data_IF_177480376635
#
_entry.id   IF_177480376635
#
_cell.length_a   1.000
_cell.length_b   1.000
_cell.length_c   1.000
_cell.angle_alpha   90.00
_cell.angle_beta   90.00
_cell.angle_gamma   90.00
#
_symmetry.space_group_name_H-M   'P 1'
#
loop_
_entity.id
_entity.type
_entity.pdbx_description
1 polymer ?
#
# COMPACT_ATOMS: atom_id res chain seq x y z
N UNK A 1 -7.31 2.49 -11.06
CA UNK A 1 -8.05 1.24 -10.15
C UNK A 1 -7.46 1.44 -8.88
N UNK A 2 -8.37 1.10 -7.57
CA UNK A 2 -7.54 0.75 -6.67
C UNK A 2 -6.99 0.09 -6.14
N UNK A 3 -6.14 -0.39 -5.74
CA UNK A 3 -5.60 -1.78 -4.70
C UNK A 3 -5.55 -1.71 -3.17
N UNK A 4 -5.73 -2.68 -2.82
CA UNK A 4 -5.72 -2.78 -1.20
C UNK A 4 -4.85 -3.87 -1.22
N UNK A 5 -3.60 -4.29 -0.41
CA UNK A 5 -2.99 -5.29 0.07
C UNK A 5 -2.82 -5.25 1.45
N UNK A 6 -3.41 -6.06 1.44
CA UNK A 6 -3.27 -6.86 3.29
C UNK A 6 -2.65 -7.87 3.73
N UNK A 7 -2.18 -8.12 2.97
CA UNK A 7 -1.00 -9.72 3.22
C UNK A 7 0.43 -9.10 3.30
N UNK A 8 1.33 -9.72 3.94
CA UNK A 8 2.76 -9.18 4.17
C UNK A 8 3.19 -9.49 2.85
N UNK A 9 4.34 -8.86 3.05
CA UNK A 9 5.25 -9.39 1.30
C UNK A 9 5.89 -9.98 1.61
N UNK A 10 6.13 -10.84 2.79
CA UNK A 10 7.34 -12.15 3.05
C UNK A 10 6.46 -13.57 2.92
N UNK A 11 4.72 -13.24 2.39
CA UNK A 11 3.77 -14.25 2.64
C UNK A 11 2.84 -14.34 1.51
N UNK A 12 3.14 -13.44 0.25
CA UNK A 12 2.30 -13.58 -0.86
C UNK A 12 3.24 -12.93 -2.04
N UNK A 13 2.92 -13.41 -3.12
CA UNK A 13 3.29 -12.76 -4.51
C UNK A 13 3.04 -11.70 -4.68
N UNK A 14 3.56 -10.68 -4.40
CA UNK A 14 3.62 -9.00 -4.48
C UNK A 14 4.40 -9.03 -6.01
N UNK A 15 4.83 -9.68 -6.01
CA UNK A 15 5.65 -9.52 -8.03
C UNK A 15 4.18 -9.74 -8.84
N UNK A 16 3.49 -10.44 -8.49
CA UNK A 16 2.34 -10.58 -9.30
C UNK A 16 1.24 -9.35 -9.27
N UNK A 17 1.13 -8.97 -8.23
CA UNK A 17 0.28 -7.67 -8.28
C UNK A 17 0.93 -6.44 -8.39
N UNK A 18 2.44 -6.80 -8.61
CA UNK A 18 2.78 -5.14 -9.08
C UNK A 18 2.82 -5.48 -10.34
N UNK A 19 2.52 -6.19 -10.89
CA UNK A 19 3.07 -6.74 -12.29
C UNK A 19 1.78 -6.28 -13.09
N UNK A 20 0.17 -5.89 -12.25
CA UNK A 20 -0.90 -5.80 -13.13
C UNK A 20 -1.21 -4.22 -12.70
N UNK A 21 -0.24 -3.68 -12.60
CA UNK A 21 -0.51 -2.07 -11.82
C UNK A 21 -0.16 -1.36 -12.74
N UNK A 22 -0.80 -0.27 -13.15
CA UNK A 22 -0.61 0.90 -14.37
C UNK A 22 -0.20 1.80 -13.38
N UNK A 23 0.35 3.47 -14.02
CA UNK A 23 0.55 4.49 -13.37
C UNK A 23 -0.62 5.35 -12.89
N UNK A 24 -1.73 4.91 -13.35
CA UNK A 24 -3.17 5.87 -13.09
C UNK A 24 -3.65 5.20 -12.21
N UNK A 25 -3.38 3.71 -11.04
CA UNK A 25 -3.21 3.18 -10.57
C UNK A 25 -3.33 3.70 -8.91
N UNK A 26 -3.62 3.37 -7.88
CA UNK A 26 -3.22 3.46 -6.50
C UNK A 26 -3.47 2.62 -5.97
N UNK A 27 -2.69 2.49 -4.51
CA UNK A 27 -2.10 1.23 -3.73
C UNK A 27 -2.19 1.91 -2.11
N UNK A 28 -3.44 0.93 -1.75
CA UNK A 28 -3.41 1.53 -0.24
C UNK A 28 -2.88 0.11 0.22
N UNK A 29 -2.03 0.09 1.27
CA UNK A 29 -1.09 -0.90 2.31
C UNK A 29 -2.11 -0.82 3.46
N UNK A 30 -3.02 -2.40 3.78
CA UNK A 30 -3.62 -2.56 4.68
C UNK A 30 -3.17 -3.30 5.63
N UNK A 31 -3.83 -3.74 7.01
CA UNK A 31 -3.29 -4.57 7.80
C UNK A 31 -1.97 -5.49 7.86
N UNK A 32 -1.37 -6.30 7.29
CA UNK A 32 0.31 -6.88 7.16
C UNK A 32 0.56 -6.22 5.98
N UNK A 33 0.12 -5.69 5.38
CA UNK A 33 0.17 -5.54 3.71
C UNK A 33 1.45 -4.17 3.59
N UNK A 34 1.30 -3.38 4.88
CA UNK A 34 2.12 -2.24 5.83
C UNK A 34 3.53 -2.52 5.94
N UNK A 35 3.48 -3.41 6.15
CA UNK A 35 4.94 -3.85 6.13
C UNK A 35 5.61 -3.62 4.90
N UNK A 36 5.12 -3.48 3.55
CA UNK A 36 5.65 -3.57 1.92
C UNK A 36 6.31 -2.44 1.64
N UNK A 37 6.22 -1.06 2.94
CA UNK A 37 6.10 0.31 3.17
C UNK A 37 7.27 0.77 4.06
N UNK A 38 8.10 -0.63 4.68
CA UNK A 38 9.11 -0.24 5.72
C UNK A 38 10.35 0.03 5.29
N UNK A 39 11.24 0.82 5.65
CA UNK A 39 12.67 1.35 5.45
C UNK A 39 13.20 1.19 3.75
N UNK A 40 12.49 1.82 3.14
CA UNK A 40 12.90 1.81 2.05
C UNK A 40 13.43 0.67 1.48
N UNK A 41 12.91 -0.30 1.39
CA UNK A 41 12.86 -1.93 1.42
C UNK A 41 12.73 -2.22 -0.17
N UNK A 42 13.07 -3.80 -0.29
CA UNK A 42 12.77 -4.16 -1.84
C UNK A 42 11.02 -3.98 -2.12
N UNK A 43 10.64 -4.49 -1.39
CA UNK A 43 9.19 -4.20 -2.00
C UNK A 43 8.76 -3.02 -1.97
N UNK A 44 8.82 -1.87 -1.25
CA UNK A 44 8.56 -0.64 -1.18
C UNK A 44 9.01 -0.01 -2.84
N UNK A 45 10.36 -0.20 -2.98
CA UNK A 45 10.76 0.11 -4.23
C UNK A 45 10.49 -0.63 -5.74
N UNK A 46 10.25 -1.80 -5.54
CA UNK A 46 9.08 -2.66 -6.97
C UNK A 46 8.10 -2.03 -7.06
N UNK A 47 6.85 -1.59 -5.73
CA UNK A 47 5.97 -0.93 -6.26
C UNK A 47 6.68 0.70 -6.51
N UNK A 48 7.32 1.53 -5.77
CA UNK A 48 7.61 2.82 -6.73
C UNK A 48 7.64 2.64 -7.67
N UNK A 49 8.50 1.59 -8.49
CA UNK A 49 9.07 1.47 -10.10
C UNK A 49 8.21 1.18 -10.82
N UNK A 50 6.87 1.31 -10.20
CA UNK A 50 5.21 1.51 -11.46
C UNK A 50 4.85 3.09 -11.73
N UNK A 51 5.74 3.92 -10.54
CA UNK A 51 5.12 4.89 -10.45
C UNK A 51 3.92 5.15 -10.48
N UNK A 52 3.19 4.30 -9.54
CA UNK A 52 2.23 4.42 -8.70
C UNK A 52 1.95 5.11 -7.33
N UNK A 53 1.09 5.85 -6.91
CA UNK A 53 0.11 6.49 -5.43
C UNK A 53 0.70 5.51 -4.95
N UNK A 54 1.43 5.13 -3.42
CA UNK A 54 1.25 4.40 -2.89
C UNK A 54 1.33 4.90 -1.18
N UNK A 55 -0.06 4.41 -0.52
CA UNK A 55 -0.51 4.61 0.79
C UNK A 55 -0.14 4.08 1.81
N UNK A 56 -0.33 4.02 2.77
CA UNK A 56 -0.18 2.96 4.32
C UNK A 56 -1.65 3.45 5.30
N UNK A 57 -2.92 2.75 5.46
CA UNK A 57 -3.40 2.88 6.75
C UNK A 57 -2.55 2.98 7.83
N UNK A 58 -2.87 4.28 8.41
CA UNK A 58 -2.28 4.86 9.51
C UNK A 58 -2.54 3.64 11.24
N UNK A 59 -4.01 3.65 11.04
CA UNK A 59 -4.28 2.46 12.24
C UNK A 59 -3.56 1.50 12.11
N UNK A 60 -3.11 0.83 11.07
CA UNK A 60 -2.61 -0.88 11.11
C UNK A 60 -1.12 -0.55 11.16
N UNK A 61 -0.35 0.72 10.88
CA UNK A 61 1.11 1.03 11.29
C UNK A 61 1.21 1.28 12.59
N UNK A 62 0.12 1.85 13.11
CA UNK A 62 0.57 1.65 14.63
C UNK A 62 0.25 1.00 15.41
N UNK A 63 -0.74 0.29 15.17
CA UNK A 63 -1.11 -1.17 15.61
C UNK A 63 0.09 -2.52 15.85
N UNK A 64 1.32 -2.11 14.44
CA UNK A 64 2.55 -2.83 13.90
C UNK A 64 3.65 -2.15 14.86
N UNK A 65 3.53 -1.19 15.78
CA UNK A 65 4.33 -0.22 16.07
C UNK A 65 5.87 0.28 14.83
N UNK A 66 5.17 0.19 13.40
CA UNK A 66 6.11 0.47 12.65
C UNK A 66 6.39 2.33 12.17
N UNK A 67 5.83 3.16 12.98
CA UNK A 67 5.93 4.45 12.96
C UNK A 67 7.29 5.32 12.64
N UNK A 68 7.78 4.28 13.15
CA UNK A 68 9.75 4.75 13.28
C UNK A 68 10.64 4.19 12.52
N UNK A 69 10.41 3.07 11.89
CA UNK A 69 10.13 2.40 10.39
C UNK A 69 9.77 2.31 8.99
N UNK A 70 8.54 3.29 8.95
CA UNK A 70 7.92 3.03 7.64
C UNK A 70 8.70 4.74 6.92
N UNK A 71 8.29 4.15 5.87
CA UNK A 71 9.15 5.30 4.71
C UNK A 71 8.90 6.70 4.91
N UNK A 72 9.25 7.80 4.10
CA UNK A 72 8.70 9.06 4.70
C UNK A 72 7.92 9.14 3.21
N UNK A 73 8.29 8.49 2.35
CA UNK A 73 7.65 8.76 0.72
C UNK A 73 5.89 7.86 1.15
N UNK A 74 5.63 7.65 1.79
CA UNK A 74 4.58 6.24 1.94
C UNK A 74 3.49 7.84 2.84
N UNK A 75 2.50 7.95 2.29
CA UNK A 75 1.51 8.97 2.90
C UNK A 75 0.81 8.09 3.98
N UNK A 76 0.70 8.26 5.39
CA UNK A 76 -0.88 7.98 6.08
C UNK A 76 -1.71 8.19 5.58
N UNK A 77 -3.07 7.44 5.55
CA UNK A 77 -4.00 7.87 5.38
C UNK A 77 -5.09 7.17 6.65
N UNK A 78 -6.26 7.54 7.04
CA UNK A 78 -7.12 7.34 8.19
C UNK A 78 -8.09 6.62 7.37
N UNK A 79 -8.80 6.16 8.08
CA UNK A 79 -10.05 5.18 7.43
C UNK A 79 -10.68 6.45 6.37
N UNK A 80 -11.35 7.90 7.10
CA UNK A 80 -12.08 8.53 6.57
C UNK A 80 -11.27 8.65 4.78
N UNK A 81 -9.90 8.58 5.11
CA UNK A 81 -9.42 9.24 3.79
C UNK A 81 -9.29 7.89 2.95
N UNK A 82 -9.32 6.21 3.34
CA UNK A 82 -9.64 4.83 2.74
C UNK A 82 -10.97 5.26 2.09
N UNK A 83 -11.97 5.69 2.47
CA UNK A 83 -13.01 5.53 2.44
C UNK A 83 -13.12 6.44 1.04
N UNK A 84 -12.67 7.57 0.82
CA UNK A 84 -12.72 8.82 -0.31
C UNK A 84 -11.70 8.20 -1.10
N UNK A 85 -10.85 7.21 -1.12
CA UNK A 85 -10.54 6.51 -1.96
C UNK A 85 -10.76 5.83 -3.03
N UNK A 86 -12.03 4.77 -2.38
CA UNK A 86 -12.90 4.43 -1.95
C UNK A 86 -13.85 4.72 -3.32
N UNK A 87 -14.72 6.08 -3.04
CA UNK A 87 -15.14 7.04 -3.93
C UNK A 87 -14.63 7.13 -5.28
N UNK A 88 -13.44 7.76 -5.39
CA UNK A 88 -12.38 8.08 -5.85
C UNK A 88 -12.30 7.29 -7.08
N UNK A 89 -11.96 6.09 -6.96
CA UNK A 89 -11.96 4.49 -8.11
C UNK A 89 -13.41 4.17 -8.16
N UNK A 90 -13.69 3.84 -9.46
CA UNK A 90 -14.72 3.11 -10.13
C UNK A 90 -14.72 1.36 -9.72
N UNK A 91 -13.47 1.05 -9.83
CA UNK A 91 -13.18 0.00 -9.11
C UNK A 91 -11.82 -0.43 -8.70
N UNK A 92 -12.39 -1.30 -8.02
CA UNK A 92 -11.13 -2.17 -6.45
C UNK A 92 -10.42 -3.50 -6.67
N UNK A 93 -9.58 -3.96 -6.35
CA UNK A 93 -9.00 -4.89 -6.83
C UNK A 93 -8.16 -5.04 -5.24
N UNK A 94 -8.78 -6.52 -4.26
CA UNK A 94 -8.29 -6.60 -2.59
C UNK A 94 -7.34 -7.79 -2.99
N UNK A 95 -6.34 -7.97 -2.44
CA UNK A 95 -5.14 -8.74 -2.25
C UNK A 95 -4.77 -8.95 -1.15
#
# INVERSE_FOLDING_TARGET
MLYTIASSPFNCDLAAIVSLLTPEDEVLLIQDGVLAATNAGYYLAMLQEKGVNIFALKDDVEARGLQTVLSTDVPQLTYQQFVLLTVKHSQHFAW
#
